data_IF_793441982107
#
_entry.id   IF_793441982107
#
_cell.length_a   1.000
_cell.length_b   1.000
_cell.length_c   1.000
_cell.angle_alpha   90.00
_cell.angle_beta   90.00
_cell.angle_gamma   90.00
#
_symmetry.space_group_name_H-M   'P 1'
#
loop_
_entity.id
_entity.type
_entity.pdbx_description
1 polymer ?
#
# COMPACT_ATOMS: atom_id res chain seq x y z
N UNK A 1 7.67 -0.08 19.13
CA UNK A 1 8.70 -0.21 17.28
C UNK A 1 9.21 -1.47 17.60
N UNK A 2 8.36 -2.35 16.60
CA UNK A 2 8.77 -3.80 15.93
C UNK A 2 9.68 -3.69 14.81
N UNK A 3 10.35 -4.63 14.45
CA UNK A 3 10.97 -4.76 13.25
C UNK A 3 10.68 -4.70 11.70
N UNK A 4 9.28 -4.46 11.64
CA UNK A 4 8.56 -3.56 10.78
C UNK A 4 8.81 -2.16 10.28
N UNK A 5 9.35 -1.42 11.41
CA UNK A 5 9.47 -0.15 11.47
C UNK A 5 11.15 0.71 11.31
N UNK A 6 11.62 -0.78 11.15
CA UNK A 6 12.96 -0.87 11.34
C UNK A 6 13.81 0.24 9.93
N UNK A 7 15.01 1.05 9.85
CA UNK A 7 15.44 1.30 8.46
C UNK A 7 16.52 0.50 8.00
N UNK A 8 16.91 -0.90 8.53
CA UNK A 8 17.23 -1.45 7.87
C UNK A 8 16.95 -2.70 7.62
N UNK A 9 17.20 -2.96 5.88
CA UNK A 9 16.18 -3.94 5.37
C UNK A 9 16.52 -5.64 5.81
N UNK A 10 17.64 -6.04 6.04
CA UNK A 10 17.81 -6.96 6.89
C UNK A 10 17.11 -7.52 8.14
N UNK A 11 16.74 -7.00 8.90
CA UNK A 11 16.09 -6.86 9.70
C UNK A 11 14.49 -7.15 9.57
N UNK A 12 14.12 -6.08 8.59
CA UNK A 12 12.76 -6.20 8.19
C UNK A 12 12.91 -7.68 7.44
N UNK A 13 13.49 -8.13 6.87
CA UNK A 13 13.77 -9.17 5.75
C UNK A 13 13.57 -10.04 6.76
N UNK A 14 14.74 -10.20 7.58
CA UNK A 14 14.76 -11.61 8.60
C UNK A 14 13.57 -11.86 9.57
N UNK A 15 12.83 -10.83 10.03
CA UNK A 15 11.34 -10.69 10.64
C UNK A 15 10.20 -11.11 9.51
N UNK A 16 10.43 -11.32 8.53
CA UNK A 16 9.20 -11.27 7.23
C UNK A 16 9.53 -12.96 7.58
N UNK A 17 11.00 -13.41 6.81
CA UNK A 17 11.53 -15.18 6.32
C UNK A 17 10.84 -15.59 7.95
N UNK A 18 11.21 -15.28 8.65
CA UNK A 18 10.79 -16.16 10.46
C UNK A 18 9.24 -16.32 10.37
N UNK A 19 8.39 -15.22 10.15
CA UNK A 19 6.96 -14.88 10.24
C UNK A 19 6.50 -16.07 9.24
N UNK A 20 7.31 -15.97 7.62
CA UNK A 20 6.59 -17.42 6.56
C UNK A 20 6.61 -18.35 7.12
N UNK A 21 8.18 -18.73 7.60
CA UNK A 21 8.28 -19.84 7.81
C UNK A 21 7.59 -20.52 8.91
N UNK A 22 7.26 -19.92 9.97
CA UNK A 22 6.39 -20.11 11.03
C UNK A 22 4.79 -20.69 10.42
N UNK A 23 4.41 -20.01 9.36
CA UNK A 23 3.14 -20.05 8.71
C UNK A 23 3.41 -21.18 7.96
N UNK A 24 4.61 -21.40 6.96
CA UNK A 24 4.58 -22.81 6.08
C UNK A 24 4.53 -24.00 7.26
N UNK A 25 5.44 -23.85 8.01
CA UNK A 25 5.07 -25.18 9.31
C UNK A 25 3.74 -25.77 9.33
N UNK A 26 2.91 -24.12 9.65
CA UNK A 26 1.56 -24.35 10.29
C UNK A 26 0.61 -25.10 9.51
N UNK A 27 0.73 -24.48 8.03
CA UNK A 27 -0.12 -25.19 6.92
C UNK A 27 0.08 -26.56 5.75
N UNK A 28 1.78 -26.32 5.93
CA UNK A 28 2.39 -27.81 5.31
C UNK A 28 2.57 -28.66 6.15
N UNK A 29 3.23 -28.29 7.33
CA UNK A 29 4.29 -29.19 8.03
C UNK A 29 5.52 -29.19 7.90
N UNK A 30 6.48 -30.06 8.03
CA UNK A 30 7.74 -30.27 7.91
C UNK A 30 8.44 -30.30 6.76
N UNK A 31 7.35 -30.67 6.00
CA UNK A 31 8.27 -31.50 4.59
C UNK A 31 7.13 -31.23 3.31
N UNK A 32 6.83 -30.01 3.17
CA UNK A 32 5.82 -29.64 2.16
C UNK A 32 6.37 -29.93 1.23
N UNK A 33 5.69 -30.33 -0.35
CA UNK A 33 5.32 -30.91 -1.76
C UNK A 33 7.09 -30.00 -2.36
N UNK A 34 7.02 -30.36 -3.41
CA UNK A 34 8.22 -29.39 -4.27
C UNK A 34 7.50 -28.14 -4.83
N UNK A 35 6.34 -28.52 -5.12
CA UNK A 35 5.35 -27.18 -5.80
C UNK A 35 5.45 -26.01 -4.74
N UNK A 36 4.83 -26.38 -3.91
CA UNK A 36 4.79 -25.80 -1.91
C UNK A 36 6.42 -24.71 -2.00
N UNK A 37 7.51 -25.82 -1.84
CA UNK A 37 8.83 -25.29 -1.55
C UNK A 37 9.24 -24.11 -2.61
N UNK A 38 8.93 -24.47 -3.78
CA UNK A 38 9.09 -23.39 -4.78
C UNK A 38 8.63 -22.08 -4.82
N UNK A 39 6.97 -22.04 -3.95
CA UNK A 39 6.49 -20.95 -3.86
C UNK A 39 6.78 -20.29 -2.64
N UNK A 40 7.45 -20.89 -1.70
CA UNK A 40 7.99 -20.31 -1.02
C UNK A 40 9.04 -19.67 -0.68
N UNK A 41 10.39 -20.20 -1.94
CA UNK A 41 10.97 -19.32 -2.24
C UNK A 41 11.52 -18.25 -3.44
N UNK A 42 9.78 -18.11 -3.85
CA UNK A 42 9.99 -17.24 -4.71
C UNK A 42 9.15 -16.07 -3.67
N UNK A 43 8.42 -16.47 -2.47
CA UNK A 43 7.98 -15.63 -1.57
C UNK A 43 9.10 -14.95 -0.90
N UNK A 44 10.09 -15.91 -0.80
CA UNK A 44 11.20 -15.12 -0.17
C UNK A 44 11.57 -13.96 -0.76
N UNK A 45 11.77 -14.33 -2.15
CA UNK A 45 12.58 -13.10 -3.06
C UNK A 45 11.48 -12.39 -3.17
N UNK A 46 10.40 -12.23 -2.97
CA UNK A 46 9.57 -10.72 -2.96
C UNK A 46 9.45 -10.11 -1.95
N UNK A 47 9.46 -10.70 0.04
CA UNK A 47 9.36 -10.47 1.05
C UNK A 47 10.84 -9.53 1.35
N UNK A 48 12.24 -9.63 0.39
CA UNK A 48 13.75 -9.58 0.24
C UNK A 48 13.31 -8.01 0.04
N UNK A 49 12.42 -7.85 -1.56
CA UNK A 49 12.59 -6.54 -2.09
C UNK A 49 11.39 -5.59 -1.21
N UNK A 50 10.37 -6.56 -1.07
CA UNK A 50 9.50 -5.39 0.36
C UNK A 50 10.09 -5.13 1.48
N UNK A 51 11.22 -5.92 1.97
CA UNK A 51 12.06 -5.09 3.08
C UNK A 51 13.08 -4.08 2.64
N UNK A 52 13.64 -3.95 1.42
CA UNK A 52 14.25 -3.05 0.58
C UNK A 52 12.99 -1.61 0.48
N UNK A 53 12.11 -1.57 -0.16
CA UNK A 53 11.30 -0.88 -0.22
C UNK A 53 10.69 -0.17 1.18
N UNK A 54 10.51 -0.37 2.53
CA UNK A 54 10.27 -0.83 3.07
C UNK A 54 11.42 0.40 3.85
N UNK A 55 12.33 -0.16 4.12
CA UNK A 55 13.89 0.58 4.80
C UNK A 55 13.87 1.89 3.93
N UNK A 56 13.72 2.14 2.59
CA UNK A 56 13.91 3.31 1.81
C UNK A 56 12.68 4.24 2.14
N UNK A 57 11.42 3.97 2.42
CA UNK A 57 10.37 4.38 2.87
C UNK A 57 10.83 4.93 4.35
N UNK A 58 11.41 4.20 5.30
CA UNK A 58 11.64 4.76 6.83
C UNK A 58 12.90 5.78 6.43
N UNK A 59 13.19 5.62 5.67
CA UNK A 59 14.31 6.46 4.98
C UNK A 59 14.25 7.47 4.80
N UNK A 60 12.96 8.18 4.08
CA UNK A 60 12.64 8.98 3.72
C UNK A 60 11.23 9.94 4.47
N UNK A 61 11.53 9.19 5.74
CA UNK A 61 10.47 9.66 6.89
C UNK A 61 9.34 9.06 7.33
N UNK A 62 8.83 8.49 6.02
CA UNK A 62 7.52 7.37 6.69
C UNK A 62 7.75 6.49 7.71
N UNK A 63 6.99 6.57 8.16
CA UNK A 63 6.17 5.08 9.57
C UNK A 63 4.95 5.00 9.29
N UNK A 64 4.80 3.13 9.38
CA UNK A 64 3.42 2.80 9.36
C UNK A 64 2.64 3.58 10.26
N UNK A 65 1.92 4.13 10.49
CA UNK A 65 1.03 4.49 11.15
C UNK A 65 -0.04 3.75 11.65
N UNK A 66 -0.80 3.05 10.80
CA UNK A 66 -2.07 1.66 11.13
C UNK A 66 -1.95 0.98 9.41
N UNK A 67 -2.87 -0.27 10.20
CA UNK A 67 -2.67 -1.41 9.33
C UNK A 67 -3.95 -2.00 9.67
N UNK A 68 -4.83 -2.73 8.37
CA UNK A 68 -6.40 -3.31 8.23
C UNK A 68 -6.77 -2.37 9.65
N UNK A 69 -6.69 -0.94 8.75
CA UNK A 69 -7.62 0.46 9.27
C UNK A 69 -8.94 0.82 8.54
N UNK A 70 -10.26 -0.53 9.22
CA UNK A 70 -11.77 0.39 8.75
C UNK A 70 -12.17 1.86 8.82
N UNK A 71 -12.97 1.51 7.98
CA UNK A 71 -13.39 2.94 7.58
C UNK A 71 -15.34 2.99 7.50
N UNK A 72 -15.72 4.29 7.89
CA UNK A 72 -17.15 4.31 6.97
C UNK A 72 -17.41 5.75 7.17
N UNK A 73 -18.10 6.37 6.20
CA UNK A 73 -18.56 7.04 5.74
C UNK A 73 -19.95 7.62 4.84
N UNK A 74 -20.32 8.74 5.02
CA UNK A 74 -21.78 8.85 4.24
C UNK A 74 -21.67 10.09 3.14
N UNK A 75 -21.79 10.01 1.99
CA UNK A 75 -21.72 10.99 1.00
C UNK A 75 -22.53 10.60 -0.36
N UNK A 76 -23.27 11.95 -0.75
CA UNK A 76 -24.48 11.52 -1.50
C UNK A 76 -25.47 11.08 -1.46
N UNK A 77 -26.13 10.33 -0.28
CA UNK A 77 -26.86 9.78 0.12
C UNK A 77 -26.83 8.17 0.39
N UNK A 78 -25.48 7.64 0.03
CA UNK A 78 -24.57 6.64 -0.09
C UNK A 78 -24.06 6.66 1.48
N UNK A 79 -23.95 5.34 1.42
CA UNK A 79 -22.98 4.47 2.84
C UNK A 79 -21.99 4.16 2.24
N UNK A 80 -20.89 4.40 2.53
CA UNK A 80 -19.47 4.07 2.03
C UNK A 80 -18.62 3.32 3.27
N UNK A 81 -18.19 2.10 2.93
CA UNK A 81 -17.78 1.28 4.57
C UNK A 81 -16.30 0.07 4.00
N UNK A 82 -15.28 0.27 4.31
CA UNK A 82 -14.53 -0.52 4.11
C UNK A 82 -12.73 -1.01 5.12
N UNK A 83 -12.10 -1.12 3.85
CA UNK A 83 -10.99 -1.29 4.98
C UNK A 83 -9.60 -1.00 4.52
N UNK A 84 -8.94 -0.01 4.89
CA UNK A 84 -7.53 0.14 4.53
C UNK A 84 -6.58 -0.76 5.41
N UNK A 85 -5.54 -1.52 3.78
CA UNK A 85 -4.80 -1.86 4.31
C UNK A 85 -3.43 -1.61 5.20
N UNK A 86 -3.46 -0.14 4.62
CA UNK A 86 -1.77 0.22 5.53
C UNK A 86 -2.21 1.59 5.24
N UNK A 87 -1.58 2.64 6.29
CA UNK A 87 -1.79 4.01 6.67
C UNK A 87 -0.14 4.17 6.76
N UNK A 88 0.78 5.42 5.77
CA UNK A 88 1.78 5.52 6.71
C UNK A 88 1.49 6.90 6.57
N UNK A 89 2.76 7.51 7.59
CA UNK A 89 2.57 8.96 7.84
C UNK A 89 4.03 9.48 8.08
N UNK A 90 4.11 10.85 7.88
CA UNK A 90 5.18 11.52 7.66
C UNK A 90 5.05 13.06 8.07
N UNK A 91 6.40 13.89 8.68
CA UNK A 91 5.85 15.21 8.78
C UNK A 91 6.87 15.46 7.84
N UNK A 92 6.26 16.93 6.95
CA UNK A 92 6.76 17.39 5.47
C UNK A 92 6.53 19.16 6.32
N UNK A 93 7.25 19.96 6.33
CA UNK A 93 7.41 21.33 6.15
C UNK A 93 6.24 21.61 7.78
N UNK A 94 6.48 21.08 8.50
CA UNK A 94 5.53 21.29 10.20
C UNK A 94 4.09 21.02 9.31
N UNK A 95 3.56 20.42 8.34
CA UNK A 95 2.52 19.39 8.33
C UNK A 95 2.58 17.87 8.22
N UNK A 96 1.49 17.24 9.14
CA UNK A 96 1.24 15.88 8.79
C UNK A 96 1.07 15.30 7.07
N UNK A 97 1.26 14.38 6.65
CA UNK A 97 1.23 13.79 5.38
C UNK A 97 1.13 12.68 5.81
N UNK A 98 -0.11 11.46 5.37
CA UNK A 98 -0.18 10.41 4.88
C UNK A 98 -0.23 10.04 3.84
N UNK A 99 -0.31 8.63 3.62
CA UNK A 99 -0.12 7.68 2.30
C UNK A 99 -1.26 6.36 2.74
N UNK A 100 -2.57 6.24 1.88
CA UNK A 100 -2.83 5.46 1.98
C UNK A 100 -2.53 4.65 1.03
N UNK A 101 -2.05 3.01 1.79
CA UNK A 101 -1.96 2.11 0.66
C UNK A 101 -2.73 0.57 0.65
N UNK A 102 -2.75 0.42 -0.93
CA UNK A 102 -3.60 -1.07 -0.69
C UNK A 102 -2.16 -2.14 -1.82
N UNK A 103 -2.00 -3.28 -1.02
CA UNK A 103 -1.27 -3.91 -1.37
C UNK A 103 -2.10 -5.05 -2.84
N UNK A 104 -0.85 -4.97 -4.00
CA UNK A 104 -1.89 -5.76 -4.94
C UNK A 104 -0.39 -7.04 -5.14
N UNK A 105 -1.17 -8.02 -5.02
CA UNK A 105 -0.37 -9.37 -5.67
C UNK A 105 -0.15 -9.69 -6.78
N UNK A 106 -0.12 -8.52 -7.53
CA UNK A 106 -0.09 -9.29 -9.16
C UNK A 106 1.22 -9.47 -9.76
N UNK A 107 1.71 -10.77 -10.55
CA UNK A 107 2.69 -11.61 -10.94
C UNK A 107 3.37 -10.56 -12.39
N UNK A 108 2.19 -9.89 -12.69
CA UNK A 108 2.38 -9.09 -14.31
C UNK A 108 2.58 -7.38 -14.19
N UNK A 109 3.05 -6.89 -14.17
CA UNK A 109 3.21 -5.65 -14.17
C UNK A 109 2.32 -5.38 -15.81
N UNK A 110 1.61 -5.87 -16.00
CA UNK A 110 0.66 -5.24 -17.35
C UNK A 110 0.29 -3.99 -16.98
N UNK A 111 0.27 -3.51 -17.88
CA UNK A 111 -0.41 -1.67 -17.80
C UNK A 111 -1.46 -1.76 -16.77
N UNK A 112 -1.96 -2.12 -16.01
CA UNK A 112 -2.78 -2.36 -14.81
C UNK A 112 -2.94 -1.30 -14.01
N UNK A 113 -1.81 -0.37 -13.87
CA UNK A 113 -1.70 0.89 -13.11
C UNK A 113 -1.62 2.37 -13.86
N UNK A 114 -1.53 1.84 -15.31
CA UNK A 114 -1.36 3.38 -15.98
C UNK A 114 -2.93 4.08 -15.88
N UNK A 115 -2.67 5.62 -15.83
CA UNK A 115 -4.15 5.88 -15.42
C UNK A 115 -5.47 5.91 -16.37
N UNK A 116 -5.52 4.81 -17.76
CA UNK A 116 -6.08 4.21 -18.30
C UNK A 116 -6.86 3.00 -17.36
N UNK A 117 -6.50 2.41 -16.83
CA UNK A 117 -6.91 1.50 -15.52
C UNK A 117 -8.24 2.65 -14.68
N UNK A 118 -7.79 3.16 -14.19
CA UNK A 118 -8.72 4.25 -13.14
C UNK A 118 -9.39 5.12 -13.98
N UNK A 119 -9.06 5.44 -14.64
CA UNK A 119 -9.61 6.43 -15.28
C UNK A 119 -10.44 6.40 -16.95
N UNK A 120 -11.02 6.62 -17.24
CA UNK A 120 -12.05 6.95 -19.17
C UNK A 120 -11.18 7.91 -19.62
N UNK A 121 -11.23 7.60 -20.88
CA UNK A 121 -10.52 9.09 -21.40
C UNK A 121 -11.36 10.56 -21.54
N UNK A 122 -12.52 10.29 -20.87
CA UNK A 122 -12.91 11.55 -20.37
C UNK A 122 -12.49 12.08 -19.40
N UNK A 123 -11.59 11.62 -18.27
CA UNK A 123 -11.43 11.86 -17.68
C UNK A 123 -12.40 10.77 -16.05
N UNK A 124 -13.33 10.26 -16.28
CA UNK A 124 -14.34 9.99 -15.15
C UNK A 124 -13.63 8.50 -14.39
N UNK A 125 -14.04 8.35 -12.97
CA UNK A 125 -12.96 7.42 -12.29
C UNK A 125 -13.89 5.99 -13.20
N UNK A 126 -13.04 4.90 -13.15
CA UNK A 126 -13.93 3.65 -13.59
C UNK A 126 -13.32 2.57 -12.30
N UNK A 127 -12.32 3.15 -11.45
CA UNK A 127 -12.43 2.06 -10.45
C UNK A 127 -12.25 3.35 -9.11
N UNK A 128 -13.16 3.35 -8.29
CA UNK A 128 -13.43 4.16 -7.20
C UNK A 128 -12.61 3.88 -5.84
N UNK A 129 -11.82 2.81 -5.51
CA UNK A 129 -10.71 2.24 -4.49
C UNK A 129 -10.08 3.54 -3.91
N UNK A 130 -9.20 4.26 -4.52
CA UNK A 130 -8.65 5.45 -4.54
C UNK A 130 -9.15 6.43 -4.15
N UNK A 131 -10.17 6.72 -5.12
CA UNK A 131 -11.14 7.97 -4.79
C UNK A 131 -11.91 7.56 -3.02
N UNK A 132 -11.90 6.31 -2.76
CA UNK A 132 -12.78 6.44 -1.64
C UNK A 132 -12.09 6.43 -0.29
N UNK A 133 -10.43 5.56 -0.59
CA UNK A 133 -9.52 5.82 0.33
C UNK A 133 -9.51 7.09 0.71
N UNK A 134 -8.90 7.95 -0.16
CA UNK A 134 -8.85 9.28 -0.24
C UNK A 134 -9.62 9.99 0.55
N UNK A 135 -11.24 9.72 0.29
CA UNK A 135 -11.86 10.55 1.16
C UNK A 135 -12.63 10.23 2.58
N UNK A 136 -12.29 8.76 2.72
CA UNK A 136 -12.13 8.06 4.08
C UNK A 136 -11.17 8.51 4.81
N UNK A 137 -9.62 8.64 3.79
CA UNK A 137 -8.56 9.15 4.84
C UNK A 137 -8.71 10.42 5.40
N UNK A 138 -9.16 11.40 4.17
CA UNK A 138 -9.40 13.25 4.09
C UNK A 138 -10.23 13.58 5.57
N UNK A 139 -10.78 12.54 5.82
CA UNK A 139 -12.09 12.51 7.65
C UNK A 139 -11.34 12.21 8.83
N UNK A 140 -10.97 11.09 8.49
CA UNK A 140 -9.86 10.38 9.20
C UNK A 140 -8.65 11.77 9.86
N UNK A 141 -8.23 12.58 9.17
CA UNK A 141 -7.00 13.13 9.45
C UNK A 141 -7.18 14.70 8.80
N UNK A 142 -7.92 15.43 9.13
CA UNK A 142 -8.33 16.70 8.71
C UNK A 142 -7.11 17.71 8.76
N UNK A 143 -7.34 18.18 7.29
CA UNK A 143 -6.23 19.36 7.07
C UNK A 143 -5.32 18.62 6.71
N UNK A 144 -4.32 17.08 7.14
CA UNK A 144 -3.54 16.66 6.68
C UNK A 144 -3.11 16.49 4.81
N UNK A 145 -2.24 16.14 4.53
CA UNK A 145 -1.88 16.23 3.41
C UNK A 145 -2.33 14.46 3.11
N UNK A 146 -3.12 13.81 2.31
CA UNK A 146 -3.45 13.02 1.91
C UNK A 146 -2.87 12.67 0.35
N UNK A 147 -2.12 11.31 0.67
CA UNK A 147 -1.57 10.80 -0.66
C UNK A 147 -1.96 9.07 -0.84
N UNK A 148 -2.86 8.60 -2.34
CA UNK A 148 -3.28 7.10 -2.34
C UNK A 148 -2.24 6.29 -3.23
N UNK A 149 -1.78 5.24 -2.89
CA UNK A 149 -1.04 4.48 -4.13
C UNK A 149 -1.02 2.69 -3.82
N UNK A 150 -0.56 2.49 -4.54
CA UNK A 150 -0.50 1.04 -4.70
C UNK A 150 0.89 0.70 -4.25
N UNK A 151 0.97 -0.86 -3.37
CA UNK A 151 2.14 -1.38 -3.25
C UNK A 151 2.30 -2.58 -3.98
N UNK A 152 3.00 -2.72 -5.59
CA UNK A 152 3.19 -3.48 -6.06
C UNK A 152 4.54 -4.38 -5.99
N UNK A 153 4.47 -5.50 -6.22
CA UNK A 153 5.07 -6.45 -6.93
C UNK A 153 6.67 -6.16 -6.14
N UNK A 154 6.11 -6.31 -4.77
CA UNK A 154 7.58 -5.79 -4.06
C UNK A 154 8.86 -4.61 -4.23
N UNK A 155 8.72 -4.35 -5.55
CA UNK A 155 9.49 -3.68 -6.25
C UNK A 155 9.36 -1.76 -5.99
N UNK A 156 7.90 -2.02 -6.45
CA UNK A 156 7.49 -0.47 -6.85
C UNK A 156 6.62 0.14 -6.16
N UNK A 157 6.72 1.45 -5.70
CA UNK A 157 5.54 2.20 -5.00
C UNK A 157 5.29 3.31 -5.47
N UNK A 158 4.07 3.58 -6.29
CA UNK A 158 3.31 4.60 -6.97
C UNK A 158 2.53 5.05 -5.95
N UNK A 159 2.39 6.55 -6.02
CA UNK A 159 1.38 7.21 -5.21
C UNK A 159 0.81 8.17 -6.45
N UNK A 160 -0.33 8.19 -5.68
CA UNK A 160 -1.10 9.21 -6.74
C UNK A 160 -1.14 10.61 -5.39
N UNK A 161 -0.53 11.58 -5.56
CA UNK A 161 -0.97 12.90 -5.06
C UNK A 161 -1.84 13.51 -5.07
N UNK A 162 -2.20 14.11 -3.82
CA UNK A 162 -3.35 14.74 -3.62
C UNK A 162 -4.11 16.17 -4.94
N UNK A 163 -3.24 16.22 -5.88
CA UNK A 163 -4.17 17.05 -6.51
C UNK A 163 -5.31 16.71 -7.39
N UNK A 164 -5.74 15.91 -7.46
CA UNK A 164 -7.20 15.42 -7.53
C UNK A 164 -8.08 16.23 -6.34
N UNK A 165 -8.32 17.15 -6.96
CA UNK A 165 -9.38 18.44 -6.17
C UNK A 165 -10.40 17.54 -6.90
N UNK A 166 -11.24 17.19 -5.91
CA UNK A 166 -12.38 16.63 -6.38
C UNK A 166 -13.43 17.41 -7.36
N UNK A 167 -13.75 16.75 -8.49
CA UNK A 167 -14.50 17.71 -10.36
C UNK A 167 -13.50 18.75 -10.51
N UNK A 168 -12.14 19.15 -10.51
CA UNK A 168 -11.65 19.86 -11.85
C UNK A 168 -10.48 19.75 -12.22
N UNK A 169 -9.64 19.17 -11.83
CA UNK A 169 -8.33 18.86 -12.63
C UNK A 169 -7.72 17.32 -12.60
N UNK A 170 -8.04 16.79 -13.83
CA UNK A 170 -7.43 15.51 -14.42
C UNK A 170 -6.27 15.32 -14.76
N UNK A 171 -5.13 16.03 -14.55
CA UNK A 171 -4.01 16.00 -14.86
C UNK A 171 -2.71 15.78 -13.88
N UNK A 172 -2.81 15.05 -13.11
CA UNK A 172 -1.63 14.68 -11.74
C UNK A 172 -1.65 13.27 -11.59
N UNK A 173 -1.27 12.37 -12.01
CA UNK A 173 -0.60 11.40 -11.88
C UNK A 173 0.82 11.18 -12.48
N UNK A 174 1.97 12.24 -11.41
CA UNK A 174 2.90 12.02 -12.10
C UNK A 174 3.56 10.35 -11.44
N UNK A 175 4.87 9.20 -12.63
CA UNK A 175 5.04 8.67 -12.29
C UNK A 175 6.68 8.97 -11.35
#
# INVERSE_FOLDING_TARGET
>A
FGPRDSGDSSEIFGFLSSRLDSLALSEFGRFPRAQVRMQLENLRGRLRRAAEVQAARRADGWRIADTERDFSFSEGGFEFAGRIDRIDARESGGRPGFAVLDYKTIDKVSSGFARSEHLTAKGEWKNLQLPVYMRAASEMYPGAEISCGYFYHWNQFTLCHNTCRPYHDANYCTY
#
